data_IF_049035263476
#
_entry.id   IF_049035263476
#
_cell.length_a   1.000
_cell.length_b   1.000
_cell.length_c   1.000
_cell.angle_alpha   90.00
_cell.angle_beta   90.00
_cell.angle_gamma   90.00
#
_symmetry.space_group_name_H-M   'P 1'
#
loop_
_entity.id
_entity.type
_entity.pdbx_description
1 polymer ?
#
# COMPACT_ATOMS: atom_id res chain seq x y z
N UNK A 1 18.88 0.53 -25.31
CA UNK A 1 20.29 1.37 -25.33
C UNK A 1 20.99 0.63 -24.41
N UNK A 2 21.08 -0.65 -24.45
CA UNK A 2 21.74 -2.16 -23.53
C UNK A 2 23.67 -2.06 -23.50
N UNK A 3 23.70 -1.29 -22.73
CA UNK A 3 25.39 -1.18 -22.09
C UNK A 3 25.69 -2.74 -21.91
N UNK A 4 26.67 -3.44 -22.95
CA UNK A 4 27.18 -4.70 -22.87
C UNK A 4 28.32 -5.13 -21.67
N UNK A 5 27.36 -6.02 -21.31
CA UNK A 5 28.03 -6.43 -19.48
C UNK A 5 29.68 -6.61 -19.44
N UNK A 6 30.02 -7.09 -20.88
CA UNK A 6 31.78 -7.01 -21.02
C UNK A 6 32.51 -5.82 -21.27
N UNK A 7 31.74 -4.79 -21.29
CA UNK A 7 32.18 -3.29 -20.83
C UNK A 7 32.78 -2.85 -19.57
N UNK A 8 31.86 -3.16 -18.78
CA UNK A 8 32.06 -2.94 -16.82
C UNK A 8 33.27 -3.97 -16.36
N UNK A 9 32.78 -5.26 -17.11
CA UNK A 9 34.37 -6.25 -16.57
C UNK A 9 35.49 -5.72 -16.98
N UNK A 10 35.44 -5.43 -18.29
CA UNK A 10 36.99 -4.53 -18.63
C UNK A 10 37.13 -3.27 -17.99
N UNK A 11 36.28 -2.17 -17.62
CA UNK A 11 36.64 -1.57 -16.86
C UNK A 11 37.14 -1.78 -15.04
N UNK A 12 36.32 -2.54 -14.69
CA UNK A 12 36.95 -2.73 -13.52
C UNK A 12 38.04 -3.60 -13.25
N UNK A 13 38.66 -5.34 -14.51
CA UNK A 13 39.66 -5.35 -14.75
C UNK A 13 40.78 -4.44 -14.87
N UNK A 14 40.68 -3.15 -15.34
CA UNK A 14 41.53 -2.11 -15.94
C UNK A 14 41.87 -0.91 -14.37
N UNK A 15 40.96 -0.67 -14.12
CA UNK A 15 41.40 -0.20 -12.60
C UNK A 15 41.57 -1.31 -11.24
N UNK A 16 41.46 -2.56 -11.76
CA UNK A 16 42.30 -3.33 -10.55
C UNK A 16 43.63 -3.60 -11.03
N UNK A 17 44.23 -3.34 -12.21
CA UNK A 17 45.52 -3.40 -12.51
C UNK A 17 46.39 -1.88 -12.39
N UNK A 18 45.51 -1.11 -12.14
CA UNK A 18 46.25 0.27 -11.70
C UNK A 18 46.52 0.35 -10.70
N UNK A 19 46.02 0.01 -9.52
CA UNK A 19 46.15 -0.09 -8.41
C UNK A 19 47.27 -0.87 -7.63
N UNK A 20 47.91 -1.82 -8.94
CA UNK A 20 49.00 -2.85 -7.62
C UNK A 20 50.26 -2.19 -7.85
N UNK A 21 50.82 -0.75 -7.94
CA UNK A 21 52.31 -0.55 -7.94
C UNK A 21 52.25 -0.29 -6.45
N UNK A 22 53.69 -0.67 -5.61
CA UNK A 22 53.63 -0.93 -4.10
C UNK A 22 54.36 -0.01 -3.22
N UNK A 23 54.11 1.15 -2.82
CA UNK A 23 54.49 2.17 -2.30
C UNK A 23 54.17 2.27 -0.60
N UNK A 24 54.37 1.52 0.12
CA UNK A 24 54.56 1.61 1.95
C UNK A 24 53.24 2.74 2.02
N UNK A 25 51.98 2.07 2.59
CA UNK A 25 51.33 2.57 3.81
C UNK A 25 50.27 1.30 3.98
N UNK A 26 50.53 -0.27 4.38
CA UNK A 26 50.10 -1.18 4.53
C UNK A 26 49.44 -1.63 5.96
N UNK A 27 48.67 -1.33 6.49
CA UNK A 27 48.25 -1.70 7.49
C UNK A 27 46.59 -1.57 7.81
N UNK A 28 46.61 -0.01 7.25
CA UNK A 28 45.29 0.52 7.62
C UNK A 28 44.58 0.80 7.10
N UNK A 29 44.60 0.50 5.62
CA UNK A 29 43.83 1.35 4.56
C UNK A 29 43.07 -0.13 4.01
N UNK A 30 43.82 -1.39 4.25
CA UNK A 30 43.30 -2.88 3.59
C UNK A 30 41.98 -3.14 4.71
N UNK A 31 42.38 -2.74 5.88
CA UNK A 31 41.02 -3.04 7.08
C UNK A 31 39.93 -2.16 6.84
N UNK A 32 39.32 -0.73 6.11
CA UNK A 32 39.41 -0.29 5.67
C UNK A 32 38.17 -0.28 4.47
N UNK A 33 38.80 -0.94 3.72
CA UNK A 33 38.06 -1.62 1.92
C UNK A 33 37.08 -2.41 2.74
N UNK A 34 37.45 -3.39 3.16
CA UNK A 34 37.22 -4.87 4.25
C UNK A 34 35.68 -4.15 4.59
N UNK A 35 35.52 -3.36 5.69
CA UNK A 35 35.15 -3.02 6.42
C UNK A 35 34.06 -2.14 5.48
N UNK A 36 34.05 -1.20 4.36
CA UNK A 36 33.40 -0.70 3.68
C UNK A 36 32.45 -2.02 2.87
N UNK A 37 33.29 -2.92 2.11
CA UNK A 37 32.47 -3.94 1.15
C UNK A 37 31.33 -4.68 2.50
N UNK A 38 31.71 -4.78 3.92
CA UNK A 38 30.65 -5.29 4.41
C UNK A 38 29.69 -4.77 4.75
N UNK A 39 30.35 -3.60 4.86
CA UNK A 39 28.84 -2.43 5.45
C UNK A 39 27.61 -1.78 4.04
N UNK A 40 28.42 -2.29 2.85
CA UNK A 40 27.59 -1.86 1.39
C UNK A 40 27.09 -3.24 1.46
N UNK A 41 27.06 -4.56 1.66
CA UNK A 41 26.19 -5.51 1.50
C UNK A 41 25.20 -5.52 2.29
N UNK A 42 25.21 -4.96 3.70
CA UNK A 42 24.07 -4.83 4.54
C UNK A 42 22.77 -4.01 4.09
N UNK A 43 22.97 -3.04 3.03
CA UNK A 43 22.24 -2.31 2.53
C UNK A 43 21.13 -2.98 0.93
N UNK A 44 21.58 -3.88 0.63
CA UNK A 44 20.73 -4.32 -0.58
C UNK A 44 19.97 -5.69 0.03
N UNK A 45 19.77 -5.87 0.94
CA UNK A 45 18.89 -7.14 1.67
C UNK A 45 17.52 -6.80 1.88
N UNK A 46 17.20 -5.14 1.78
CA UNK A 46 15.82 -5.43 1.87
C UNK A 46 14.46 -5.65 0.84
N UNK A 47 13.59 -6.48 1.80
CA UNK A 47 12.38 -7.13 0.50
C UNK A 47 11.45 -5.52 0.12
N UNK A 48 12.07 -5.78 -1.41
CA UNK A 48 11.31 -4.48 -2.12
C UNK A 48 10.08 -4.94 -2.64
N UNK A 49 9.71 -5.87 -2.49
CA UNK A 49 8.45 -6.25 -3.29
C UNK A 49 6.92 -5.82 -2.65
N UNK A 50 6.90 -4.74 -2.99
CA UNK A 50 5.28 -3.80 -2.86
C UNK A 50 4.31 -4.29 -4.30
N UNK A 51 3.50 -4.42 -4.17
CA UNK A 51 2.11 -4.96 -4.91
C UNK A 51 1.15 -3.48 -5.34
N UNK A 52 0.70 -3.75 -6.16
CA UNK A 52 -0.36 -2.44 -6.21
C UNK A 52 -1.96 -2.93 -5.47
N UNK A 53 -1.95 -2.31 -4.56
CA UNK A 53 -3.48 -2.27 -3.65
C UNK A 53 -4.43 -1.12 -4.08
N UNK A 54 -5.70 -1.56 -4.30
CA UNK A 54 -6.83 -0.72 -4.68
C UNK A 54 -8.18 -1.03 -3.63
N UNK A 55 -8.26 0.31 -2.74
CA UNK A 55 -9.06 0.24 -1.92
C UNK A 55 -10.35 1.12 -2.32
N UNK A 56 -11.04 0.17 -2.66
CA UNK A 56 -12.83 0.69 -3.15
C UNK A 56 -13.79 0.61 -2.37
N UNK A 57 -13.94 1.92 -1.91
CA UNK A 57 -14.61 2.35 -0.80
C UNK A 57 -16.44 2.55 -1.62
N UNK A 58 -17.26 1.77 -0.98
CA UNK A 58 -18.62 2.35 -1.62
C UNK A 58 -19.14 2.97 -0.42
N UNK A 59 -20.73 4.05 -0.74
CA UNK A 59 -21.13 3.84 0.55
C UNK A 59 -22.45 3.30 -0.32
N UNK A 60 -23.30 3.18 0.75
CA UNK A 60 -24.87 2.61 0.57
C UNK A 60 -25.57 3.53 0.60
N UNK A 61 -26.95 3.11 -0.26
CA UNK A 61 -27.58 4.16 -0.40
C UNK A 61 -28.39 5.98 0.17
N UNK A 62 -27.92 5.39 1.30
CA UNK A 62 -29.06 5.67 2.33
C UNK A 62 -27.79 7.04 2.89
N UNK A 63 -26.22 6.37 2.71
CA UNK A 63 -24.97 7.84 3.03
C UNK A 63 -24.99 8.21 1.76
N UNK A 64 -25.22 8.32 0.91
CA UNK A 64 -24.74 9.41 -0.41
C UNK A 64 -24.61 11.01 -0.21
N UNK A 65 -25.75 11.46 1.20
CA UNK A 65 -25.63 12.60 1.25
C UNK A 65 -24.67 13.06 2.62
N UNK A 66 -23.77 11.89 2.96
CA UNK A 66 -22.81 12.45 3.69
C UNK A 66 -21.00 12.28 3.59
N UNK A 67 -20.26 13.29 3.80
CA UNK A 67 -18.91 12.73 3.75
C UNK A 67 -18.56 11.28 4.25
N UNK A 68 -17.97 10.09 4.13
CA UNK A 68 -17.23 9.37 4.83
C UNK A 68 -15.69 9.21 4.66
N UNK A 69 -15.38 9.05 5.69
CA UNK A 69 -13.57 8.86 5.35
C UNK A 69 -13.10 7.39 6.28
N UNK A 70 -12.07 7.14 5.87
CA UNK A 70 -11.69 5.86 6.00
C UNK A 70 -10.25 5.55 5.95
N UNK A 71 -9.69 5.48 7.11
CA UNK A 71 -8.28 5.14 7.63
C UNK A 71 -8.05 3.78 7.60
N UNK A 72 -7.61 3.81 6.36
CA UNK A 72 -6.27 2.25 6.65
C UNK A 72 -5.28 2.49 6.90
N UNK A 73 -4.73 0.98 8.36
CA UNK A 73 -3.69 0.99 9.06
C UNK A 73 -3.14 -0.09 9.13
N UNK A 74 -2.15 -0.24 8.87
CA UNK A 74 -0.78 -1.57 9.43
C UNK A 74 -1.10 -1.91 10.90
N UNK A 75 -1.55 -2.87 10.92
CA UNK A 75 -1.66 -3.57 12.82
C UNK A 75 -0.97 -3.45 12.81
N UNK A 76 0.30 -4.16 12.27
CA UNK A 76 2.01 -4.73 13.34
C UNK A 76 2.55 -3.02 13.17
N UNK A 77 2.20 -2.09 12.43
CA UNK A 77 3.46 -0.79 13.00
C UNK A 77 2.17 0.47 13.77
N UNK A 78 0.78 0.03 13.53
CA UNK A 78 -0.35 1.02 14.27
C UNK A 78 -0.24 2.45 12.92
N UNK A 79 0.75 2.46 11.88
CA UNK A 79 1.00 3.32 10.88
C UNK A 79 -0.04 3.03 10.06
N UNK A 80 -0.71 4.66 9.89
CA UNK A 80 -1.99 5.08 8.61
C UNK A 80 -1.16 4.67 7.55
N UNK A 81 -1.61 3.89 6.79
CA UNK A 81 -1.44 3.80 5.07
C UNK A 81 -1.92 4.96 3.76
N UNK A 82 -2.88 4.85 4.33
CA UNK A 82 -4.00 5.94 3.68
C UNK A 82 -4.82 6.31 4.10
N UNK A 83 -5.86 7.74 3.61
CA UNK A 83 -7.12 7.82 4.17
C UNK A 83 -7.93 8.01 2.65
N UNK A 84 -8.88 7.54 2.81
CA UNK A 84 -10.01 7.68 2.00
C UNK A 84 -11.31 8.35 2.27
N UNK A 85 -11.15 9.41 1.67
CA UNK A 85 -12.59 9.95 1.70
C UNK A 85 -13.44 9.88 0.27
N UNK A 86 -14.88 9.50 0.81
CA UNK A 86 -15.92 9.45 -0.44
C UNK A 86 -16.82 10.83 -0.05
N UNK A 87 -16.77 12.04 -0.92
CA UNK A 87 -17.58 13.09 -0.28
C UNK A 87 -19.23 12.93 -0.72
N UNK A 88 -19.89 13.31 -0.01
CA UNK A 88 -21.39 14.05 -0.06
C UNK A 88 -21.79 13.55 -2.11
N UNK A 89 -22.34 13.41 -2.08
CA UNK A 89 -23.55 13.25 -3.92
C UNK A 89 -22.43 12.24 -4.53
N UNK A 90 -21.35 11.43 -4.16
CA UNK A 90 -20.23 10.41 -4.83
C UNK A 90 -20.88 9.02 -4.29
N UNK A 91 -21.36 7.97 -4.99
CA UNK A 91 -21.53 6.90 -4.38
C UNK A 91 -20.24 6.24 -3.74
N UNK A 92 -19.19 5.96 -4.22
CA UNK A 92 -18.18 5.56 -4.41
C UNK A 92 -16.62 6.17 -4.61
N UNK A 93 -15.75 5.31 -4.00
CA UNK A 93 -14.12 6.35 -4.52
C UNK A 93 -13.35 4.99 -4.60
N UNK A 94 -12.08 4.84 -5.44
CA UNK A 94 -11.22 4.01 -5.49
C UNK A 94 -9.67 4.97 -5.24
N UNK A 95 -9.16 4.22 -4.44
CA UNK A 95 -7.41 4.74 -4.29
C UNK A 95 -6.78 3.57 -4.04
N UNK A 96 -5.57 4.05 -4.70
CA UNK A 96 -4.04 3.26 -4.70
C UNK A 96 -3.34 3.30 -3.59
N UNK A 97 -2.54 1.87 -3.28
CA UNK A 97 -1.42 2.36 -2.75
C UNK A 97 -0.38 0.78 -2.77
N UNK A 98 0.64 1.18 -2.16
CA UNK A 98 1.64 -0.19 -2.23
C UNK A 98 1.09 -0.96 -0.98
N UNK A 99 1.53 -2.29 -1.46
CA UNK A 99 1.26 -3.40 -0.51
C UNK A 99 1.79 -4.04 -0.73
N UNK A 100 1.85 -5.01 0.60
CA UNK A 100 3.19 -6.56 0.53
C UNK A 100 1.86 -7.70 0.69
N UNK A 101 2.55 -9.30 0.15
CA UNK A 101 1.97 -10.49 0.43
C UNK A 101 1.86 -10.55 1.97
N UNK A 102 0.26 -10.86 2.35
CA UNK A 102 0.13 -11.76 3.60
C UNK A 102 -0.03 -10.24 4.82
N UNK A 103 0.28 -9.30 4.28
CA UNK A 103 -0.43 -8.32 4.67
C UNK A 103 -1.52 -8.20 5.74
N UNK A 104 -1.69 -7.77 6.54
CA UNK A 104 -2.96 -6.96 7.32
C UNK A 104 -3.22 -6.00 7.57
N UNK A 105 -4.76 -5.36 7.38
CA UNK A 105 -5.05 -4.42 7.29
C UNK A 105 -6.39 -3.95 8.04
N UNK A 106 -6.27 -2.78 9.23
CA UNK A 106 -7.85 -2.63 9.93
C UNK A 106 -8.08 -1.29 9.16
N UNK A 107 -9.32 -1.20 9.45
CA UNK A 107 -10.06 0.14 8.88
C UNK A 107 -10.45 0.99 9.83
N UNK A 108 -10.60 1.87 9.99
CA UNK A 108 -11.19 2.93 10.80
C UNK A 108 -12.12 3.78 10.20
N UNK A 109 -13.89 3.90 10.62
CA UNK A 109 -14.16 4.53 9.20
C UNK A 109 -14.47 5.90 10.39
N UNK A 110 -14.99 7.11 9.62
CA UNK A 110 -15.28 8.57 10.37
C UNK A 110 -16.13 8.83 9.42
N UNK A 111 -17.59 9.58 9.74
CA UNK A 111 -18.11 10.58 8.92
C UNK A 111 -18.38 12.05 9.27
N UNK A 112 -19.42 12.87 8.21
CA UNK A 112 -19.01 14.19 8.52
C UNK A 112 -20.72 14.70 7.77
N UNK A 113 -21.47 15.67 8.08
CA UNK A 113 -21.70 16.12 9.58
C UNK A 113 -21.56 14.68 10.69
N UNK A 114 -21.90 14.83 11.60
CA UNK A 114 -21.81 14.07 12.73
C UNK A 114 -23.46 14.33 13.25
N UNK A 115 -24.45 13.11 13.75
CA UNK A 115 -25.78 13.30 13.55
C UNK A 115 -25.83 13.99 15.17
N UNK A 116 -25.03 13.34 16.27
CA UNK A 116 -25.34 13.21 17.50
C UNK A 116 -23.83 14.04 17.94
N UNK A 117 -24.05 14.93 18.54
CA UNK A 117 -22.73 16.20 18.88
C UNK A 117 -21.80 14.86 20.17
N UNK A 118 -22.25 13.81 20.88
CA UNK A 118 -21.23 13.10 21.62
C UNK A 118 -20.82 11.87 20.94
N UNK A 119 -20.99 12.08 19.19
CA UNK A 119 -19.97 10.92 18.79
C UNK A 119 -19.22 12.09 17.96
N UNK A 120 -18.70 13.61 18.00
CA UNK A 120 -18.03 13.85 17.99
C UNK A 120 -16.89 13.44 18.18
N UNK A 121 -15.81 13.26 16.72
CA UNK A 121 -14.91 12.86 16.90
C UNK A 121 -14.79 10.56 17.53
N UNK A 122 -16.05 10.49 16.81
CA UNK A 122 -15.76 9.37 17.33
C UNK A 122 -15.47 8.76 16.11
N UNK A 123 -14.87 7.06 16.38
CA UNK A 123 -14.24 6.59 15.46
C UNK A 123 -14.55 5.12 15.34
N UNK A 124 -15.10 4.23 13.78
CA UNK A 124 -15.97 2.96 13.90
C UNK A 124 -15.27 2.14 13.59
N UNK A 125 -14.79 1.38 13.90
CA UNK A 125 -13.40 0.16 13.84
C UNK A 125 -14.40 -0.93 12.66
N UNK A 126 -13.35 -1.34 11.70
CA UNK A 126 -14.49 -2.38 10.70
C UNK A 126 -14.71 -3.61 12.00
N UNK A 127 -15.84 -4.36 11.60
CA UNK A 127 -16.28 -6.05 11.90
C UNK A 127 -15.40 -6.38 11.65
N UNK A 128 -14.06 -6.81 10.65
CA UNK A 128 -12.66 -7.65 10.35
C UNK A 128 -11.77 -7.05 10.15
N UNK A 129 -10.73 -7.87 10.15
CA UNK A 129 -9.60 -7.28 9.77
C UNK A 129 -9.84 -7.82 7.78
N UNK A 130 -8.39 -7.06 7.66
CA UNK A 130 -8.28 -7.60 6.01
C UNK A 130 -7.05 -8.37 5.83
N UNK A 131 -6.89 -9.60 5.57
CA UNK A 131 -5.34 -9.93 5.26
C UNK A 131 -5.66 -10.48 3.56
N UNK A 132 -4.46 -9.80 3.34
CA UNK A 132 -4.14 -10.06 1.89
C UNK A 132 -3.64 -11.18 1.61
N UNK A 133 -3.60 -11.79 -0.10
CA UNK A 133 -2.71 -12.86 -0.59
C UNK A 133 -1.30 -12.82 -0.07
N UNK A 134 -0.70 -14.60 0.38
CA UNK A 134 0.15 -15.02 0.70
C UNK A 134 1.47 -14.76 -0.66
N UNK A 135 0.77 -14.60 -1.35
CA UNK A 135 1.42 -15.07 -2.96
C UNK A 135 0.48 -13.81 -3.96
N UNK A 136 1.52 -13.59 -5.26
CA UNK A 136 0.82 -12.95 -6.26
C UNK A 136 1.22 -13.48 -7.40
N UNK A 137 -0.55 -14.39 -7.87
CA UNK A 137 -1.08 -15.47 -8.93
C UNK A 137 -0.47 -14.88 -10.05
N UNK A 138 -0.10 -15.30 -10.87
CA UNK A 138 0.53 -15.12 -12.52
C UNK A 138 -0.77 -15.25 -13.08
N UNK A 139 -0.88 -13.66 -13.58
CA UNK A 139 -1.85 -12.86 -14.16
C UNK A 139 -2.72 -11.50 -13.28
N UNK A 140 -2.38 -11.77 -11.73
CA UNK A 140 -2.49 -10.79 -11.01
C UNK A 140 -1.72 -9.73 -11.60
N UNK A 141 -2.46 -8.22 -11.17
CA UNK A 141 -1.72 -7.11 -11.52
C UNK A 141 -2.30 -5.88 -10.63
N UNK A 142 -2.78 -6.19 -9.41
CA UNK A 142 -3.26 -5.87 -8.32
C UNK A 142 -4.30 -6.46 -7.32
N UNK A 143 -4.60 -6.02 -6.20
CA UNK A 143 -5.53 -6.69 -5.48
C UNK A 143 -6.51 -5.05 -5.21
N UNK A 144 -7.84 -5.83 -5.09
CA UNK A 144 -9.08 -5.16 -5.25
C UNK A 144 -9.78 -5.25 -3.48
N UNK A 145 -9.66 -4.40 -2.71
CA UNK A 145 -10.07 -4.27 -1.43
C UNK A 145 -11.37 -3.95 -1.52
N UNK A 146 -12.77 -4.31 -2.18
CA UNK A 146 -14.08 -3.74 -1.95
C UNK A 146 -14.32 -3.33 0.09
N UNK A 147 -14.54 -2.04 0.12
CA UNK A 147 -15.86 -2.28 1.37
C UNK A 147 -16.62 -1.58 1.54
N UNK A 148 -17.91 -1.80 1.65
CA UNK A 148 -18.80 -1.40 1.97
C UNK A 148 -19.61 -0.59 3.31
N UNK A 149 -19.78 0.98 2.91
CA UNK A 149 -19.97 1.61 4.19
C UNK A 149 -21.49 2.25 4.42
N UNK A 150 -21.89 1.34 5.36
CA UNK A 150 -21.72 1.34 6.37
C UNK A 150 -21.45 -0.40 7.08
N UNK A 151 -21.97 -1.06 6.36
CA UNK A 151 -22.17 -2.46 6.68
C UNK A 151 -20.67 -3.33 7.06
N UNK A 152 -19.60 -2.83 6.76
CA UNK A 152 -18.55 -3.17 7.21
C UNK A 152 -17.83 -3.02 8.39
N UNK A 153 -18.17 -1.91 9.15
CA UNK A 153 -17.86 -1.27 10.10
C UNK A 153 -19.12 -1.60 11.50
N UNK A 154 -18.45 -1.24 12.69
CA UNK A 154 -19.16 -1.66 14.15
C UNK A 154 -19.35 -0.42 14.30
N UNK A 155 -20.88 -0.12 14.76
CA UNK A 155 -21.71 0.96 15.59
C UNK A 155 -22.08 1.96 14.79
N UNK A 156 -21.82 1.79 13.44
CA UNK A 156 -22.10 2.86 12.71
C UNK A 156 -23.71 3.29 13.00
N UNK A 157 -24.28 4.79 13.03
CA UNK A 157 -26.19 4.82 13.13
C UNK A 157 -26.31 4.90 11.85
N UNK A 158 -27.54 4.41 11.94
CA UNK A 158 -28.65 4.81 10.57
C UNK A 158 -28.29 6.01 10.72
N UNK A 159 -28.09 7.18 9.20
CA UNK A 159 -28.66 8.34 9.00
C UNK A 159 -29.78 8.70 9.30
N UNK A 160 -30.57 9.91 10.34
CA UNK A 160 -32.03 10.55 10.54
C UNK A 160 -32.80 10.04 9.35
N UNK A 161 -32.54 10.37 8.00
CA UNK A 161 -33.03 10.55 7.04
C UNK A 161 -33.42 9.02 6.49
N UNK A 162 -32.58 7.99 6.43
CA UNK A 162 -32.76 6.69 6.00
C UNK A 162 -33.98 5.93 5.92
N UNK A 163 -34.51 4.76 4.97
CA UNK A 163 -35.56 4.35 5.24
C UNK A 163 -35.04 2.73 5.33
N UNK A 164 -33.60 2.43 5.46
CA UNK A 164 -33.78 1.10 5.83
C UNK A 164 -33.23 0.03 5.26
N UNK A 165 -33.91 0.20 4.00
CA UNK A 165 -33.46 -0.78 2.62
C UNK A 165 -32.25 -0.28 2.19
N UNK A 166 -30.94 0.24 3.17
CA UNK A 166 -29.89 0.42 2.49
C UNK A 166 -28.69 -0.13 1.70
N UNK A 167 -28.15 -0.26 0.53
CA UNK A 167 -27.34 -1.37 0.21
C UNK A 167 -25.88 -0.96 -0.08
N UNK A 168 -25.16 -0.75 -0.64
CA UNK A 168 -23.86 -0.93 -1.73
C UNK A 168 -24.18 -1.20 -2.67
N UNK A 169 -23.71 -0.53 -3.75
CA UNK A 169 -24.03 -1.26 -5.31
C UNK A 169 -22.51 -1.21 -5.76
N UNK A 170 -21.95 -2.21 -5.53
CA UNK A 170 -20.50 -2.46 -6.21
C UNK A 170 -20.51 -2.38 -7.76
N UNK A 171 -21.63 -2.94 -8.66
CA UNK A 171 -22.38 -3.46 -9.89
C UNK A 171 -21.89 -1.73 -11.02
N UNK A 172 -22.11 -0.60 -10.55
CA UNK A 172 -21.50 0.47 -10.91
C UNK A 172 -19.51 0.99 -10.98
N UNK A 173 -19.24 0.08 -10.36
CA UNK A 173 -17.97 -0.03 -10.23
C UNK A 173 -16.97 -0.38 -11.27
N UNK A 174 -16.36 0.38 -12.06
CA UNK A 174 -15.32 -0.02 -12.89
C UNK A 174 -14.45 -1.69 -12.73
N UNK A 175 -14.81 -2.77 -13.29
CA UNK A 175 -13.28 -3.06 -12.90
C UNK A 175 -11.78 -2.92 -12.76
N UNK A 176 -11.16 -3.44 -12.32
CA UNK A 176 -9.54 -3.12 -12.43
C UNK A 176 -8.93 -3.86 -13.33
N UNK A 177 -8.49 -3.18 -14.42
CA UNK A 177 -8.13 -3.77 -15.97
C UNK A 177 -6.55 -4.77 -15.50
N UNK A 178 -6.56 -6.09 -15.77
CA UNK A 178 -5.03 -6.27 -15.53
C UNK A 178 -3.91 -5.50 -16.18
N UNK A 179 -3.13 -5.13 -15.77
CA UNK A 179 -1.79 -4.30 -16.51
C UNK A 179 -1.43 -6.05 -17.54
N UNK A 180 -1.45 -5.44 -18.65
CA UNK A 180 -0.69 -6.17 -19.39
C UNK A 180 0.69 -6.11 -19.53
N UNK A 181 1.11 -7.48 -18.60
CA UNK A 181 2.51 -7.68 -18.60
C UNK A 181 2.79 -8.52 -19.87
N UNK A 182 3.76 -7.06 -20.23
CA UNK A 182 4.76 -7.12 -21.82
C UNK A 182 5.67 -8.24 -21.50
N UNK A 183 5.02 -9.67 -21.23
CA UNK A 183 6.83 -10.79 -21.25
C UNK A 183 8.19 -10.14 -22.11
N UNK A 184 9.27 -9.67 -21.92
CA UNK A 184 10.13 -8.67 -22.03
C UNK A 184 11.45 -10.11 -22.04
#
# INVERSE_FOLDING_TARGET
MSLSTTALIYFILRLYILISKPIYFKCGMIMLIRTLILSLSLICSGPTWSFTCYYTLAKDSCWTQYNVSVDVIDPATTKKILTVTVPAGTPWVRKSFDCTPAESLIYIAQFSPVFWKNDEGKRYRALRDWSLPGAINPGDSAWNIPVCFPADFAEVPLPPKADGNCHCDFSVIPEIKPAVIKSQ
#
